data_IF_999930003285
#
_entry.id   IF_999930003285
#
_cell.length_a   1.000
_cell.length_b   1.000
_cell.length_c   1.000
_cell.angle_alpha   90.00
_cell.angle_beta   90.00
_cell.angle_gamma   90.00
#
_symmetry.space_group_name_H-M   'P 1'
#
loop_
_entity.id
_entity.type
_entity.pdbx_description
1 polymer ?
#
# COMPACT_ATOMS: atom_id res chain seq x y z
N UNK A 1 6.36 -19.45 33.46
CA UNK A 1 4.99 -18.89 32.22
C UNK A 1 4.41 -18.36 33.56
N UNK A 2 4.77 -17.40 33.87
CA UNK A 2 4.13 -16.67 34.81
C UNK A 2 2.55 -15.76 34.54
N UNK A 3 1.79 -16.17 34.97
CA UNK A 3 0.42 -15.23 34.78
C UNK A 3 0.40 -14.29 35.57
N UNK A 4 0.59 -13.31 34.30
CA UNK A 4 0.54 -11.73 35.56
C UNK A 4 -1.06 -11.35 35.69
N UNK A 5 -2.13 -11.98 36.25
CA UNK A 5 -3.37 -11.50 36.54
C UNK A 5 -3.30 -9.99 37.73
N UNK A 6 -3.75 -8.96 36.68
CA UNK A 6 -3.90 -7.69 37.42
C UNK A 6 -4.80 -7.96 38.89
N UNK A 7 -4.05 -7.62 39.20
CA UNK A 7 -5.17 -7.35 41.10
C UNK A 7 -5.67 -5.99 41.17
N UNK A 8 -6.96 -5.42 40.34
CA UNK A 8 -7.52 -4.21 40.78
C UNK A 8 -8.00 -4.42 41.75
N UNK A 9 -7.77 -4.23 42.78
CA UNK A 9 -8.28 -3.72 44.18
C UNK A 9 -8.21 -2.51 44.45
N UNK A 10 -9.20 -1.82 43.70
CA UNK A 10 -10.06 -1.05 44.23
C UNK A 10 -10.20 -0.95 45.89
N UNK A 11 -9.83 -0.57 47.11
CA UNK A 11 -10.55 0.05 48.24
C UNK A 11 -11.70 0.97 48.14
N UNK A 12 -13.11 0.35 48.07
CA UNK A 12 -14.21 0.88 48.71
C UNK A 12 -14.34 1.24 50.15
N UNK A 13 -13.27 1.30 50.89
CA UNK A 13 -14.10 1.46 52.14
C UNK A 13 -14.56 2.85 52.00
N UNK A 14 -15.74 3.24 52.26
CA UNK A 14 -16.29 4.13 53.47
C UNK A 14 -16.73 5.31 52.08
N UNK A 15 -17.59 5.17 50.87
CA UNK A 15 -18.67 6.13 50.29
C UNK A 15 -19.91 5.73 50.32
N UNK A 16 -20.82 6.26 51.01
CA UNK A 16 -22.00 6.11 51.31
C UNK A 16 -23.11 5.70 49.74
N UNK A 17 -23.56 4.65 50.34
CA UNK A 17 -24.30 3.83 48.74
C UNK A 17 -25.34 4.69 48.77
N UNK A 18 -25.85 4.99 47.07
CA UNK A 18 -26.48 5.03 46.34
C UNK A 18 -26.55 6.58 45.29
N UNK A 19 -25.64 7.52 46.03
CA UNK A 19 -25.54 8.63 44.83
C UNK A 19 -24.58 9.05 43.75
N UNK A 20 -23.70 7.67 43.60
CA UNK A 20 -22.25 8.33 42.94
C UNK A 20 -22.12 7.53 41.79
N UNK A 21 -22.49 6.15 42.14
CA UNK A 21 -22.75 5.19 40.96
C UNK A 21 -23.38 5.94 39.79
N UNK A 22 -24.32 7.33 39.73
CA UNK A 22 -24.88 7.67 38.63
C UNK A 22 -24.42 8.35 38.10
N UNK A 23 -23.30 9.39 38.69
CA UNK A 23 -22.56 10.66 38.32
C UNK A 23 -21.41 9.96 37.81
N UNK A 24 -20.76 8.39 38.26
CA UNK A 24 -19.72 7.87 37.66
C UNK A 24 -20.20 7.04 36.32
N UNK A 25 -21.43 7.21 35.71
CA UNK A 25 -21.84 6.59 34.61
C UNK A 25 -21.59 7.82 34.10
N UNK A 26 -22.50 9.08 34.02
CA UNK A 26 -22.37 9.79 33.50
C UNK A 26 -21.35 11.22 33.34
N UNK A 27 -20.62 10.73 33.68
CA UNK A 27 -18.88 10.98 33.30
C UNK A 27 -18.58 10.19 32.12
N UNK A 28 -19.06 9.02 31.44
CA UNK A 28 -18.33 8.69 30.63
C UNK A 28 -18.34 9.68 29.47
N UNK A 29 -16.99 9.96 28.76
CA UNK A 29 -16.78 11.30 27.97
C UNK A 29 -17.69 10.67 26.48
N UNK A 30 -18.66 11.10 26.18
CA UNK A 30 -19.79 10.82 25.32
C UNK A 30 -18.69 11.38 24.22
N UNK A 31 -19.07 10.55 23.05
CA UNK A 31 -18.30 10.94 21.74
C UNK A 31 -18.71 12.37 20.95
N UNK A 32 -17.92 13.42 20.87
CA UNK A 32 -18.83 14.28 20.53
C UNK A 32 -19.76 14.02 19.45
N UNK A 33 -20.54 14.55 19.04
CA UNK A 33 -21.18 14.68 17.79
C UNK A 33 -20.77 15.16 17.06
N UNK A 34 -20.88 14.95 15.37
CA UNK A 34 -20.78 15.64 14.45
C UNK A 34 -20.59 17.34 14.31
N UNK A 35 -21.47 17.55 15.22
CA UNK A 35 -22.30 19.34 15.34
C UNK A 35 -21.29 20.03 16.27
N UNK A 36 -20.54 19.13 17.11
CA UNK A 36 -19.71 19.20 18.53
C UNK A 36 -18.60 19.54 18.20
N UNK A 37 -17.85 19.41 16.96
CA UNK A 37 -16.76 19.08 15.99
C UNK A 37 -15.86 20.36 16.01
N UNK A 38 -14.69 20.53 16.66
CA UNK A 38 -14.22 22.17 16.44
C UNK A 38 -13.96 22.53 14.52
N UNK A 39 -14.36 23.45 14.44
CA UNK A 39 -14.39 24.14 12.90
C UNK A 39 -12.77 23.61 12.39
N UNK A 40 -11.96 23.53 12.98
CA UNK A 40 -10.04 22.97 12.71
C UNK A 40 -10.57 21.98 12.18
N UNK A 41 -11.29 20.69 13.27
CA UNK A 41 -11.09 19.61 12.88
C UNK A 41 -11.96 18.99 11.43
N UNK A 42 -12.88 19.73 11.08
CA UNK A 42 -13.95 19.92 9.49
C UNK A 42 -12.60 20.66 8.05
N UNK A 43 -12.50 21.57 8.28
CA UNK A 43 -11.23 21.96 7.75
C UNK A 43 -10.42 20.86 7.49
N UNK A 44 -9.91 20.57 8.44
CA UNK A 44 -8.47 19.35 8.49
C UNK A 44 -8.92 17.93 7.60
N UNK A 45 -10.67 17.68 7.59
CA UNK A 45 -10.70 16.56 7.39
C UNK A 45 -10.93 17.05 5.78
N UNK A 46 -11.14 17.95 5.65
CA UNK A 46 -11.57 18.36 4.09
C UNK A 46 -10.30 18.83 3.41
N UNK A 47 -9.31 18.96 3.97
CA UNK A 47 -7.74 19.22 3.74
C UNK A 47 -7.40 17.99 2.95
N UNK A 48 -7.35 16.78 4.31
CA UNK A 48 -6.86 15.70 3.54
C UNK A 48 -7.80 14.73 2.92
N UNK A 49 -9.22 15.18 2.96
CA UNK A 49 -10.10 14.28 1.66
C UNK A 49 -9.07 14.71 0.05
N UNK A 50 -8.67 16.36 0.01
CA UNK A 50 -8.58 17.00 -1.07
C UNK A 50 -6.78 16.52 -1.50
N UNK A 51 -6.20 16.11 -0.84
CA UNK A 51 -4.87 15.95 -0.43
C UNK A 51 -5.08 14.30 -1.13
N UNK A 52 -5.42 13.35 -0.57
CA UNK A 52 -6.07 12.49 -0.96
C UNK A 52 -6.22 12.12 -2.42
N UNK A 53 -7.33 13.07 -2.89
CA UNK A 53 -8.27 12.97 -4.24
C UNK A 53 -7.67 13.42 -5.25
N UNK A 54 -6.55 14.42 -4.67
CA UNK A 54 -5.90 15.01 -6.20
C UNK A 54 -4.33 14.46 -6.04
N UNK A 55 -3.51 14.24 -4.94
CA UNK A 55 -2.77 13.54 -4.99
C UNK A 55 -2.26 12.05 -5.05
N UNK A 56 -2.97 11.36 -4.07
CA UNK A 56 -2.72 9.55 -3.76
C UNK A 56 -3.27 9.07 -5.29
N UNK A 57 -5.11 9.17 -5.41
CA UNK A 57 -5.84 8.80 -6.26
C UNK A 57 -5.33 8.37 -7.97
N UNK A 58 -4.78 9.84 -8.45
CA UNK A 58 -4.43 9.74 -9.68
C UNK A 58 -3.03 9.69 -10.00
N UNK A 59 -1.86 9.57 -8.95
CA UNK A 59 -0.92 8.83 -8.84
C UNK A 59 -0.52 7.50 -8.69
N UNK A 60 -1.81 6.38 -7.91
CA UNK A 60 -1.94 5.40 -8.38
C UNK A 60 -2.46 4.92 -9.47
N UNK A 61 -3.40 6.11 -10.01
CA UNK A 61 -3.75 5.61 -11.74
C UNK A 61 -2.80 5.83 -12.64
N UNK A 62 -1.84 6.05 -12.21
CA UNK A 62 -0.33 6.83 -13.15
C UNK A 62 0.60 5.73 -13.53
N UNK A 63 0.76 5.00 -11.87
CA UNK A 63 1.74 3.98 -11.52
C UNK A 63 1.41 2.77 -11.94
N UNK A 64 0.10 2.55 -12.49
CA UNK A 64 -0.70 1.34 -12.91
C UNK A 64 -0.24 1.56 -14.37
N UNK A 65 -0.85 2.61 -15.15
CA UNK A 65 -0.22 2.43 -16.35
C UNK A 65 1.21 2.40 -16.88
N UNK A 66 2.47 3.12 -16.14
CA UNK A 66 3.75 2.93 -16.00
C UNK A 66 3.78 1.24 -15.95
N UNK A 67 3.54 0.89 -15.38
CA UNK A 67 3.88 -0.37 -14.96
C UNK A 67 3.83 -1.42 -16.57
N UNK A 68 2.25 -0.81 -16.60
CA UNK A 68 1.78 -1.56 -18.18
C UNK A 68 2.86 -1.04 -19.06
N UNK A 69 3.39 0.02 -19.78
CA UNK A 69 4.33 0.35 -20.58
C UNK A 69 5.70 -0.34 -20.08
N UNK A 70 5.68 -0.03 -19.23
CA UNK A 70 7.53 -0.83 -18.64
C UNK A 70 7.72 -2.80 -19.19
N UNK A 71 6.20 -3.04 -19.01
CA UNK A 71 5.94 -4.11 -19.32
C UNK A 71 6.11 -5.02 -20.73
N UNK A 72 5.36 -3.91 -21.17
CA UNK A 72 5.73 -3.89 -23.00
C UNK A 72 6.95 -3.76 -23.30
N UNK A 73 7.69 -2.81 -23.12
CA UNK A 73 8.91 -2.51 -22.96
C UNK A 73 9.66 -3.61 -22.85
N UNK A 74 9.46 -4.27 -21.89
CA UNK A 74 10.45 -5.21 -21.45
C UNK A 74 10.18 -7.09 -22.42
N UNK A 75 8.86 -6.70 -23.05
CA UNK A 75 8.58 -7.88 -23.90
C UNK A 75 9.10 -7.55 -25.09
N UNK A 76 8.92 -6.56 -25.63
CA UNK A 76 9.78 -5.76 -26.88
C UNK A 76 10.93 -6.17 -26.50
N UNK A 77 11.77 -5.76 -25.71
CA UNK A 77 12.95 -6.16 -25.84
C UNK A 77 13.70 -7.71 -26.13
N UNK A 78 12.68 -8.17 -25.02
CA UNK A 78 12.66 -9.97 -25.57
C UNK A 78 13.16 -10.37 -26.48
N UNK A 79 11.55 -9.88 -27.37
CA UNK A 79 11.44 -10.23 -28.71
C UNK A 79 12.54 -9.94 -29.78
N UNK A 80 13.11 -8.66 -29.23
CA UNK A 80 14.58 -8.32 -30.48
C UNK A 80 15.55 -9.16 -30.14
N UNK A 81 15.57 -9.14 -28.92
CA UNK A 81 16.95 -10.43 -28.41
C UNK A 81 16.96 -11.51 -28.97
N UNK A 82 15.74 -12.29 -28.94
CA UNK A 82 15.38 -13.58 -29.56
C UNK A 82 15.46 -13.15 -31.10
N UNK A 83 15.40 -12.06 -31.53
CA UNK A 83 15.13 -11.89 -33.40
C UNK A 83 16.51 -11.65 -33.61
N UNK A 84 17.51 -11.04 -32.57
CA UNK A 84 18.85 -10.76 -33.21
C UNK A 84 19.69 -12.25 -33.36
N UNK A 85 19.39 -13.30 -31.93
CA UNK A 85 19.88 -14.81 -31.97
C UNK A 85 19.72 -15.64 -32.95
N UNK A 86 18.25 -15.58 -33.81
CA UNK A 86 17.96 -15.68 -34.81
C UNK A 86 18.43 -15.43 -35.69
N UNK A 87 19.15 -14.01 -35.91
CA UNK A 87 19.82 -14.26 -37.31
C UNK A 87 21.00 -14.04 -36.79
N UNK A 88 21.65 -14.03 -36.07
CA UNK A 88 22.92 -14.73 -35.86
C UNK A 88 23.03 -16.14 -35.92
N UNK A 89 22.06 -16.74 -35.77
CA UNK A 89 22.38 -18.01 -35.88
C UNK A 89 22.23 -18.62 -37.59
N UNK A 90 21.39 -17.96 -38.12
CA UNK A 90 21.13 -18.43 -39.45
C UNK A 90 22.58 -17.65 -40.53
N UNK A 91 23.24 -16.29 -39.74
CA UNK A 91 24.61 -15.80 -40.27
C UNK A 91 25.47 -17.37 -40.44
N UNK A 92 25.32 -17.48 -39.17
CA UNK A 92 26.49 -18.99 -38.69
C UNK A 92 26.48 -20.01 -39.65
N UNK A 93 24.73 -20.46 -39.71
CA UNK A 93 24.75 -21.36 -40.63
C UNK A 93 25.39 -20.96 -42.41
N UNK A 94 25.30 -19.79 -42.86
CA UNK A 94 25.09 -19.63 -43.95
C UNK A 94 26.82 -18.98 -44.41
N UNK A 95 27.61 -19.08 -42.99
CA UNK A 95 28.81 -18.96 -43.29
C UNK A 95 29.27 -20.27 -43.80
N UNK A 96 29.11 -21.19 -42.95
CA UNK A 96 29.75 -23.02 -42.85
C UNK A 96 29.20 -23.34 -44.11
N UNK A 97 27.97 -22.71 -44.52
CA UNK A 97 27.45 -23.50 -46.25
C UNK A 97 28.39 -22.58 -47.25
N UNK A 98 29.09 -21.61 -47.06
CA UNK A 98 29.95 -21.01 -47.79
C UNK A 98 31.35 -21.62 -48.02
N UNK A 99 32.05 -22.67 -47.49
CA UNK A 99 33.22 -23.68 -47.95
C UNK A 99 33.56 -24.73 -48.24
N UNK A 100 33.71 -25.02 -49.38
CA UNK A 100 33.16 -26.08 -50.10
C UNK A 100 34.74 -27.04 -50.12
N UNK A 101 36.13 -26.17 -49.48
CA UNK A 101 37.20 -25.78 -50.12
C UNK A 101 38.02 -26.35 -49.12
N UNK A 102 38.26 -27.42 -48.11
CA UNK A 102 39.72 -27.81 -47.52
C UNK A 102 39.69 -29.10 -47.02
N UNK A 103 39.22 -29.74 -48.52
CA UNK A 103 39.98 -31.17 -48.30
C UNK A 103 40.76 -30.93 -49.20
N UNK A 104 42.02 -31.19 -48.51
CA UNK A 104 43.38 -31.32 -49.70
C UNK A 104 44.30 -32.24 -48.49
#
# INVERSE_FOLDING_TARGET
MAMNRSLSTTDVEGLGHEDTLAKLVMQRNKRLRAEDLPPEFVKFKEEMRDLITTLIAPRTAQFREIKGKLQSIKDTNANIDSSILFYRSEQGTLQESGNPGSAS
#
